data_IF_667219002977
#
_entry.id   IF_667219002977
#
_cell.length_a   1.000
_cell.length_b   1.000
_cell.length_c   1.000
_cell.angle_alpha   90.00
_cell.angle_beta   90.00
_cell.angle_gamma   90.00
#
_symmetry.space_group_name_H-M   'P 1'
#
loop_
_entity.id
_entity.type
_entity.pdbx_description
1 polymer ?
#
# COMPACT_ATOMS: atom_id res chain seq x y z
N UNK A 1 -35.34 30.17 -24.58
CA UNK A 1 -34.34 28.74 -24.74
C UNK A 1 -32.82 28.45 -23.85
N UNK A 2 -33.16 28.24 -22.59
CA UNK A 2 -31.73 28.45 -22.05
C UNK A 2 -30.77 27.55 -21.84
N UNK A 3 -30.17 27.85 -23.16
CA UNK A 3 -28.79 26.76 -23.16
C UNK A 3 -28.17 26.41 -21.45
N UNK A 4 -27.92 25.11 -21.66
CA UNK A 4 -27.19 24.27 -20.72
C UNK A 4 -25.90 24.63 -20.56
N UNK A 5 -25.57 25.47 -19.30
CA UNK A 5 -24.23 25.97 -18.92
C UNK A 5 -23.34 24.53 -18.56
N UNK A 6 -22.55 24.30 -19.16
CA UNK A 6 -21.80 22.68 -19.21
C UNK A 6 -20.80 23.49 -18.04
N UNK A 7 -20.73 22.97 -16.88
CA UNK A 7 -19.46 23.31 -15.91
C UNK A 7 -18.18 22.74 -16.69
N UNK A 8 -17.39 22.75 -17.28
CA UNK A 8 -15.97 22.62 -17.53
C UNK A 8 -15.00 22.61 -16.62
N UNK A 9 -15.10 22.86 -15.18
CA UNK A 9 -14.09 22.58 -14.56
C UNK A 9 -14.65 21.26 -13.59
N UNK A 10 -15.69 21.04 -13.24
CA UNK A 10 -16.60 19.73 -13.20
C UNK A 10 -16.33 18.56 -13.80
N UNK A 11 -16.51 18.67 -15.75
CA UNK A 11 -16.33 17.69 -16.36
C UNK A 11 -14.13 17.22 -16.20
N UNK A 12 -13.60 18.59 -16.03
CA UNK A 12 -12.28 18.38 -16.30
C UNK A 12 -11.92 17.69 -14.53
N UNK A 13 -12.32 17.77 -13.92
CA UNK A 13 -12.24 17.00 -12.68
C UNK A 13 -13.03 15.34 -12.24
N UNK A 14 -13.89 15.11 -13.45
CA UNK A 14 -14.31 13.78 -13.40
C UNK A 14 -13.21 13.25 -14.50
N UNK A 15 -12.89 13.41 -14.97
CA UNK A 15 -11.96 12.77 -16.63
C UNK A 15 -10.78 12.73 -15.59
N UNK A 16 -10.16 13.79 -14.58
CA UNK A 16 -8.62 13.31 -13.79
C UNK A 16 -8.89 12.15 -12.77
N UNK A 17 -10.30 12.06 -12.47
CA UNK A 17 -10.78 10.84 -11.71
C UNK A 17 -10.60 9.60 -11.88
N UNK A 18 -11.32 9.50 -13.74
CA UNK A 18 -11.32 8.40 -13.82
C UNK A 18 -10.29 7.99 -14.55
N UNK A 19 -8.86 8.70 -15.37
CA UNK A 19 -7.84 8.53 -15.42
C UNK A 19 -6.97 7.72 -14.34
N UNK A 20 -7.04 8.61 -13.00
CA UNK A 20 -6.31 8.08 -12.12
C UNK A 20 -7.13 6.71 -11.46
N UNK A 21 -8.68 6.01 -11.69
CA UNK A 21 -8.93 4.79 -11.07
C UNK A 21 -8.54 4.02 -12.00
N UNK A 22 -8.19 4.16 -13.70
CA UNK A 22 -7.79 3.32 -14.14
C UNK A 22 -6.08 3.21 -14.34
N UNK A 23 -5.49 4.16 -13.85
CA UNK A 23 -4.14 3.39 -13.83
C UNK A 23 -3.94 2.69 -11.89
N UNK A 24 -4.82 2.94 -11.34
CA UNK A 24 -4.93 2.50 -9.95
C UNK A 24 -5.64 0.83 -10.41
N UNK A 25 -6.59 0.65 -11.86
CA UNK A 25 -6.49 -1.20 -11.31
C UNK A 25 -5.25 -1.53 -12.04
N UNK A 26 -4.81 -0.55 -13.20
CA UNK A 26 -3.57 -1.18 -14.41
C UNK A 26 -2.31 -1.41 -13.12
N UNK A 27 -2.43 -0.60 -11.87
CA UNK A 27 -1.04 -1.03 -11.05
C UNK A 27 -1.53 -2.15 -10.28
N UNK A 28 -2.85 -2.19 -9.92
CA UNK A 28 -3.69 -3.83 -9.04
C UNK A 28 -3.52 -4.97 -10.12
N UNK A 29 -3.26 -4.53 -11.21
CA UNK A 29 -3.03 -5.92 -11.72
C UNK A 29 -1.50 -6.50 -12.71
N UNK A 30 -0.77 -5.23 -12.57
CA UNK A 30 0.39 -5.14 -12.91
C UNK A 30 0.94 -5.68 -11.56
N UNK A 31 1.00 -4.91 -10.23
CA UNK A 31 1.64 -5.48 -9.36
C UNK A 31 1.20 -6.11 -8.51
N UNK A 32 -0.03 -6.57 -8.37
CA UNK A 32 -0.70 -7.69 -7.43
C UNK A 32 -1.03 -6.60 -6.42
N UNK A 33 -0.52 -6.26 -5.36
CA UNK A 33 -0.69 -5.54 -4.09
C UNK A 33 -0.74 -3.94 -4.17
N UNK A 34 -1.94 -3.63 -3.70
CA UNK A 34 -2.07 -2.53 -3.23
C UNK A 34 -1.02 -1.90 -1.73
N UNK A 35 -1.10 -0.43 -2.04
CA UNK A 35 -0.04 0.17 -1.27
C UNK A 35 -0.66 -0.14 0.39
N UNK A 36 -1.85 -0.04 0.25
CA UNK A 36 -2.35 -0.28 1.83
C UNK A 36 -2.11 -1.92 2.18
N UNK A 37 -1.82 -2.82 1.31
CA UNK A 37 -1.82 -4.43 1.52
C UNK A 37 -0.33 -4.46 1.98
N UNK A 38 0.54 -3.96 1.29
CA UNK A 38 1.89 -4.10 1.30
C UNK A 38 2.03 -2.95 2.92
N UNK A 39 1.78 -1.95 3.34
CA UNK A 39 1.91 -1.37 4.42
C UNK A 39 1.65 -2.19 5.88
N UNK A 40 0.51 -3.21 5.62
CA UNK A 40 0.30 -3.89 6.24
C UNK A 40 0.60 -5.47 6.55
N UNK A 41 1.31 -6.19 5.04
CA UNK A 41 2.57 -6.80 5.18
C UNK A 41 3.30 -6.82 5.76
N UNK A 42 4.10 -4.98 5.53
CA UNK A 42 5.35 -4.95 6.22
C UNK A 42 5.08 -4.87 8.11
N UNK A 43 3.95 -3.82 7.99
CA UNK A 43 3.79 -3.82 9.90
C UNK A 43 3.81 -5.66 10.50
N UNK A 44 3.07 -6.18 9.60
CA UNK A 44 3.37 -7.78 10.67
C UNK A 44 4.43 -8.17 10.52
N UNK A 45 5.12 -7.58 9.34
CA UNK A 45 6.69 -8.80 9.43
C UNK A 45 7.61 -7.79 10.18
N UNK A 46 7.22 -7.08 10.33
CA UNK A 46 8.06 -6.18 11.33
C UNK A 46 7.94 -6.82 12.85
N UNK A 47 6.37 -6.76 12.75
CA UNK A 47 6.00 -7.43 14.60
C UNK A 47 6.55 -8.74 14.76
N UNK A 48 6.80 -9.44 13.64
CA UNK A 48 7.10 -10.96 13.70
C UNK A 48 9.01 -10.97 13.90
N UNK A 49 9.55 -10.20 13.23
CA UNK A 49 10.81 -9.69 13.41
C UNK A 49 10.87 -9.44 14.80
N UNK A 50 10.49 -8.33 15.50
CA UNK A 50 10.62 -7.98 16.71
C UNK A 50 9.90 -9.11 17.71
N UNK A 51 9.23 -9.86 17.34
CA UNK A 51 9.37 -11.36 18.35
C UNK A 51 10.25 -12.15 18.23
N UNK A 52 10.69 -12.40 17.01
CA UNK A 52 11.53 -13.09 16.85
C UNK A 52 13.05 -13.06 17.65
N UNK A 53 13.47 -11.46 17.49
CA UNK A 53 14.87 -10.93 18.08
C UNK A 53 14.28 -10.76 20.08
N UNK A 54 13.91 -10.08 20.16
CA UNK A 54 12.70 -10.51 21.85
C UNK A 54 13.20 -11.85 22.59
N UNK A 55 12.68 -12.93 21.99
CA UNK A 55 13.09 -14.38 21.92
C UNK A 55 14.52 -14.90 21.95
N UNK A 56 15.18 -14.07 21.49
CA UNK A 56 16.69 -14.28 20.76
C UNK A 56 17.38 -14.38 22.20
N UNK A 57 17.14 -15.60 22.84
CA UNK A 57 18.33 -16.20 24.03
C UNK A 57 19.56 -16.29 22.79
N UNK A 58 20.49 -14.92 23.63
CA UNK A 58 21.82 -15.45 23.01
C UNK A 58 22.36 -16.29 23.49
N UNK A 59 22.52 -17.83 22.65
CA UNK A 59 23.32 -18.69 23.48
C UNK A 59 24.59 -18.54 23.74
N UNK A 60 24.58 -18.75 25.10
CA UNK A 60 26.28 -18.09 25.68
C UNK A 60 26.50 -19.61 24.98
N UNK A 61 27.95 -18.69 24.31
CA UNK A 61 29.42 -19.58 23.88
C UNK A 61 29.85 -19.92 25.65
N UNK A 62 29.42 -20.59 26.57
CA UNK A 62 29.61 -21.69 27.62
C UNK A 62 29.78 -22.51 27.26
N UNK A 63 31.06 -23.17 26.42
CA UNK A 63 31.65 -24.29 26.19
C UNK A 63 32.58 -24.83 27.58
N UNK A 64 32.18 -25.40 28.42
CA UNK A 64 33.36 -25.69 29.56
C UNK A 64 34.08 -27.24 28.59
N UNK A 65 35.37 -27.02 29.14
CA UNK A 65 36.08 -28.25 28.79
C UNK A 65 36.71 -28.46 27.26
#
# INVERSE_FOLDING_TARGET
MSGDVVNLRQFRKSKQRAEKEKQAEQNRISFGRTKVEKNLTRALNEKAEQAHTQGRLEKSEDKPK
#
